data_IF_778951099550
#
_entry.id   IF_778951099550
#
_cell.length_a   1.000
_cell.length_b   1.000
_cell.length_c   1.000
_cell.angle_alpha   90.00
_cell.angle_beta   90.00
_cell.angle_gamma   90.00
#
_symmetry.space_group_name_H-M   'P 1'
#
loop_
_entity.id
_entity.type
_entity.pdbx_description
1 polymer ?
#
# COMPACT_ATOMS: atom_id res chain seq x y z
N UNK A 1 2.17 -1.48 -23.48
CA UNK A 1 2.01 0.04 -23.19
C UNK A 1 2.59 0.64 -22.42
N UNK A 2 1.55 1.01 -21.29
CA UNK A 2 1.96 2.32 -20.23
C UNK A 2 3.69 1.57 -19.39
N UNK A 3 3.09 0.28 -18.98
CA UNK A 3 4.42 -0.29 -18.40
C UNK A 3 6.14 -0.04 -19.09
N UNK A 4 5.54 -0.39 -20.14
CA UNK A 4 6.82 -0.23 -21.43
C UNK A 4 7.23 1.30 -21.07
N UNK A 5 6.37 2.27 -21.16
CA UNK A 5 6.90 3.62 -21.06
C UNK A 5 7.28 4.07 -19.83
N UNK A 6 6.79 3.52 -18.23
CA UNK A 6 7.50 3.39 -17.55
C UNK A 6 9.08 2.80 -17.05
N UNK A 7 9.35 1.85 -18.36
CA UNK A 7 10.65 1.17 -18.09
C UNK A 7 11.71 2.30 -18.57
N UNK A 8 11.14 2.96 -19.78
CA UNK A 8 11.70 4.21 -21.06
C UNK A 8 12.22 5.16 -19.69
N UNK A 9 10.80 5.46 -19.15
CA UNK A 9 11.55 6.90 -18.38
C UNK A 9 12.30 6.85 -16.96
N UNK A 10 12.26 5.65 -16.58
CA UNK A 10 12.83 4.90 -15.55
C UNK A 10 14.38 4.77 -15.99
N UNK A 11 14.68 4.51 -17.42
CA UNK A 11 16.02 4.08 -17.64
C UNK A 11 16.41 5.89 -18.28
N UNK A 12 15.91 6.67 -18.16
CA UNK A 12 15.75 7.93 -18.79
C UNK A 12 16.28 8.99 -17.51
N UNK A 13 15.52 8.92 -16.11
CA UNK A 13 15.99 9.67 -15.30
C UNK A 13 16.90 9.14 -14.02
N UNK A 14 17.35 7.58 -14.33
CA UNK A 14 17.70 7.04 -13.35
C UNK A 14 17.49 6.47 -12.30
N UNK A 15 15.77 6.13 -12.40
CA UNK A 15 15.10 5.67 -11.03
C UNK A 15 14.73 4.40 -11.09
N UNK A 16 14.98 3.29 -10.25
CA UNK A 16 14.66 1.73 -10.70
C UNK A 16 13.37 1.71 -10.70
N UNK A 17 12.86 0.52 -11.53
CA UNK A 17 11.48 0.17 -12.07
C UNK A 17 10.38 0.07 -10.92
N UNK A 18 11.21 -0.44 -9.69
CA UNK A 18 10.40 -0.55 -8.66
C UNK A 18 9.63 0.46 -7.78
N UNK A 19 10.80 1.74 -8.10
CA UNK A 19 10.28 2.83 -7.21
C UNK A 19 9.52 3.62 -8.01
N UNK A 20 9.40 3.50 -9.91
CA UNK A 20 8.66 4.10 -10.27
C UNK A 20 7.07 3.37 -10.29
N UNK A 21 6.83 1.94 -10.18
CA UNK A 21 6.14 1.26 -9.98
C UNK A 21 5.07 1.36 -8.32
N UNK A 22 5.95 1.98 -7.81
CA UNK A 22 5.21 1.91 -6.35
C UNK A 22 4.67 3.28 -6.27
N UNK A 23 4.97 4.43 -7.12
CA UNK A 23 5.00 5.62 -7.02
C UNK A 23 3.88 6.29 -7.96
N UNK A 24 4.52 6.04 -9.02
CA UNK A 24 3.12 6.52 -10.50
C UNK A 24 2.19 5.65 -10.70
N UNK A 25 2.02 4.42 -10.81
CA UNK A 25 1.11 3.45 -11.07
C UNK A 25 0.33 3.52 -9.71
N UNK A 26 0.69 2.96 -8.33
CA UNK A 26 0.11 3.17 -7.68
C UNK A 26 -0.79 4.40 -7.66
N UNK A 27 -0.37 5.86 -7.62
CA UNK A 27 -1.10 6.96 -7.35
C UNK A 27 -1.61 6.95 -8.35
N UNK A 28 -1.29 6.59 -9.88
CA UNK A 28 -2.46 6.15 -10.61
C UNK A 28 -3.90 5.44 -10.68
N UNK A 29 -3.52 4.56 -9.75
CA UNK A 29 -4.77 3.66 -9.38
C UNK A 29 -5.57 4.97 -8.44
N UNK A 30 -5.16 5.60 -7.24
CA UNK A 30 -6.05 5.88 -6.41
C UNK A 30 -6.10 7.42 -6.30
N UNK A 31 -5.64 7.98 -7.55
CA UNK A 31 -6.20 9.50 -7.12
C UNK A 31 -7.60 9.70 -7.81
N UNK A 32 -8.12 9.15 -9.09
CA UNK A 32 -9.19 8.92 -9.21
C UNK A 32 -10.40 8.71 -8.13
N UNK A 33 -10.11 7.78 -7.16
CA UNK A 33 -10.42 7.30 -6.33
C UNK A 33 -10.36 8.99 -5.30
N UNK A 34 -9.64 9.17 -5.00
CA UNK A 34 -9.31 10.60 -3.94
C UNK A 34 -9.81 11.72 -4.67
N UNK A 35 -10.43 12.14 -6.18
CA UNK A 35 -11.31 13.18 -6.24
C UNK A 35 -12.21 12.75 -6.31
N UNK A 36 -12.90 11.71 -6.33
CA UNK A 36 -14.01 10.94 -6.82
C UNK A 36 -14.46 11.45 -4.81
N UNK A 37 -14.06 11.16 -3.87
CA UNK A 37 -14.45 10.98 -2.45
C UNK A 37 -14.17 12.45 -2.15
N UNK A 38 -12.99 13.26 -2.16
CA UNK A 38 -13.03 14.89 -2.05
C UNK A 38 -14.49 15.50 -2.91
N UNK A 39 -14.85 14.91 -3.94
CA UNK A 39 -15.97 15.67 -4.69
C UNK A 39 -17.11 14.87 -3.82
N UNK A 40 -17.56 13.82 -3.30
CA UNK A 40 -18.62 13.26 -2.66
C UNK A 40 -18.58 14.40 -1.13
N UNK A 41 -17.48 14.16 -0.51
CA UNK A 41 -17.73 15.13 0.56
C UNK A 41 -18.24 17.06 0.78
N UNK A 42 -17.27 17.17 -0.56
CA UNK A 42 -17.81 18.89 -0.56
C UNK A 42 -19.26 18.76 -1.42
N UNK A 43 -20.18 17.67 -1.81
CA UNK A 43 -21.59 17.70 -2.20
C UNK A 43 -22.49 17.43 -0.78
N UNK A 44 -21.65 17.66 0.02
CA UNK A 44 -22.65 17.22 1.26
C UNK A 44 -22.59 16.15 2.10
N UNK A 45 -21.88 14.71 1.07
CA UNK A 45 -22.08 13.44 1.43
C UNK A 45 -20.93 12.80 1.92
N UNK A 46 -20.22 13.30 3.05
CA UNK A 46 -18.82 13.08 4.01
C UNK A 46 -19.08 11.34 4.12
N UNK A 47 -20.02 11.03 4.77
CA UNK A 47 -20.18 9.97 4.99
C UNK A 47 -19.64 8.48 3.81
N UNK A 48 -20.66 9.45 2.90
CA UNK A 48 -20.17 8.34 1.49
C UNK A 48 -18.90 8.28 0.91
N UNK A 49 -18.33 9.62 1.12
CA UNK A 49 -16.98 9.48 0.77
C UNK A 49 -15.75 8.97 1.31
N UNK A 50 -16.02 8.78 2.75
CA UNK A 50 -15.27 7.50 3.87
C UNK A 50 -15.55 6.54 3.63
N UNK A 51 -17.00 6.02 3.21
CA UNK A 51 -17.38 4.77 3.25
C UNK A 51 -16.43 4.01 1.58
N UNK A 52 -16.52 5.22 0.50
CA UNK A 52 -15.50 4.81 -0.96
C UNK A 52 -14.37 4.81 -0.48
N UNK A 53 -13.73 5.72 0.52
CA UNK A 53 -12.12 5.95 0.37
C UNK A 53 -12.15 4.49 1.47
N UNK A 54 -12.43 3.65 2.23
CA UNK A 54 -11.90 2.58 2.82
C UNK A 54 -12.81 1.55 1.93
N UNK A 55 -13.77 1.63 1.37
CA UNK A 55 -14.32 0.72 0.71
C UNK A 55 -13.34 -0.08 -0.62
N UNK A 56 -12.69 1.02 -1.43
CA UNK A 56 -12.25 0.75 -3.29
C UNK A 56 -11.25 0.08 -2.75
N UNK A 57 -10.41 0.13 -2.07
CA UNK A 57 -8.96 -0.43 -1.22
C UNK A 57 -9.63 -2.08 -0.87
N UNK A 58 -10.20 -1.53 -0.25
CA UNK A 58 -10.49 -3.16 0.41
C UNK A 58 -10.77 -4.19 -0.48
N UNK A 59 -11.89 -3.45 -1.80
CA UNK A 59 -12.07 -3.95 -2.74
C UNK A 59 -11.28 -4.73 -3.42
N UNK A 60 -10.59 -4.14 -4.14
CA UNK A 60 -9.64 -3.68 -4.91
C UNK A 60 -8.45 -5.01 -3.84
N UNK A 61 -8.19 -5.39 -2.95
CA UNK A 61 -7.79 -6.34 -2.16
C UNK A 61 -7.98 -7.55 -2.48
N UNK A 62 -9.67 -7.51 -1.57
CA UNK A 62 -9.71 -8.95 -1.90
C UNK A 62 -10.50 -9.50 -2.91
N UNK A 63 -10.63 -8.67 -4.04
CA UNK A 63 -11.70 -9.53 -5.08
C UNK A 63 -10.41 -9.21 -6.28
N UNK A 64 -9.72 -8.02 -6.31
CA UNK A 64 -8.55 -7.92 -7.31
C UNK A 64 -7.29 -9.23 -7.01
N UNK A 65 -6.81 -9.05 -5.40
CA UNK A 65 -5.82 -9.65 -5.53
C UNK A 65 -5.85 -11.44 -4.86
N UNK A 66 -7.01 -11.28 -4.14
CA UNK A 66 -7.47 -12.70 -3.22
C UNK A 66 -8.31 -13.37 -4.23
N UNK A 67 -9.14 -13.13 -4.79
CA UNK A 67 -9.95 -13.74 -6.54
C UNK A 67 -8.76 -14.49 -7.32
N UNK A 68 -7.79 -13.42 -7.54
CA UNK A 68 -6.56 -13.79 -8.50
C UNK A 68 -5.59 -14.69 -7.92
N UNK A 69 -5.24 -14.80 -6.66
CA UNK A 69 -4.41 -15.93 -5.62
C UNK A 69 -5.34 -16.78 -5.91
N UNK A 70 -6.74 -17.00 -5.49
CA UNK A 70 -7.61 -18.46 -5.88
C UNK A 70 -7.51 -19.04 -6.55
N UNK A 71 -7.35 -18.62 -8.25
CA UNK A 71 -7.88 -19.18 -9.43
C UNK A 71 -6.29 -19.75 -9.40
N UNK A 72 -5.00 -18.74 -9.33
CA UNK A 72 -4.25 -19.42 -9.72
C UNK A 72 -3.65 -20.68 -8.91
N UNK A 73 -4.20 -20.53 -7.32
CA UNK A 73 -4.01 -21.98 -6.54
C UNK A 73 -4.39 -23.09 -7.41
N UNK A 74 -5.69 -23.11 -7.70
CA UNK A 74 -6.66 -23.92 -8.42
C UNK A 74 -6.44 -23.89 -9.67
N UNK A 75 -5.35 -23.81 -10.48
CA UNK A 75 -4.96 -23.88 -11.88
C UNK A 75 -3.81 -24.67 -11.60
N UNK A 76 -2.58 -23.60 -11.24
CA UNK A 76 -1.04 -24.17 -11.32
C UNK A 76 -0.69 -25.13 -10.12
N UNK A 77 -1.00 -25.32 -8.96
CA UNK A 77 -0.69 -25.80 -7.52
C UNK A 77 -0.39 -24.57 -7.25
N UNK A 78 0.94 -24.75 -6.28
CA UNK A 78 1.25 -24.10 -5.29
C UNK A 78 1.91 -22.77 -5.73
N UNK A 79 1.48 -21.39 -5.44
CA UNK A 79 2.35 -20.27 -5.61
C UNK A 79 3.46 -20.26 -4.98
N UNK A 80 4.29 -20.17 -4.90
CA UNK A 80 5.64 -19.56 -4.16
C UNK A 80 5.61 -18.19 -4.14
N UNK A 81 5.55 -17.40 -3.14
CA UNK A 81 5.64 -15.70 -3.75
C UNK A 81 6.94 -15.77 -3.06
N UNK A 82 7.82 -15.04 -3.42
CA UNK A 82 9.07 -14.55 -3.29
C UNK A 82 8.64 -12.98 -2.82
N UNK A 83 8.44 -12.89 -1.09
CA UNK A 83 8.35 -11.35 -0.64
C UNK A 83 9.83 -9.97 -1.05
N UNK A 84 9.46 -9.70 -1.86
CA UNK A 84 10.31 -8.39 -1.64
C UNK A 84 10.51 -7.48 -0.80
N UNK A 85 11.55 -7.03 -0.24
CA UNK A 85 11.52 -6.47 1.19
C UNK A 85 11.34 -5.28 1.01
N UNK A 86 9.93 -5.10 0.50
CA UNK A 86 9.26 -3.92 0.68
C UNK A 86 7.62 -4.04 1.08
N UNK A 87 7.32 -5.61 0.53
CA UNK A 87 6.04 -5.82 0.55
C UNK A 87 5.72 -5.73 1.96
N UNK A 88 6.75 -6.57 2.72
CA UNK A 88 6.64 -6.36 4.31
C UNK A 88 6.82 -5.21 5.17
N UNK A 89 7.10 -4.41 4.54
CA UNK A 89 7.21 -3.19 4.75
C UNK A 89 5.84 -2.27 4.91
N UNK A 90 5.62 -2.52 4.00
CA UNK A 90 3.96 -1.85 3.00
C UNK A 90 2.61 -2.63 3.75
N UNK A 91 3.10 -3.48 3.88
CA UNK A 91 2.30 -4.26 5.08
C UNK A 91 1.76 -3.65 6.35
N UNK A 92 2.97 -3.53 6.95
CA UNK A 92 3.16 -3.40 8.40
C UNK A 92 2.72 -1.44 8.44
N UNK A 93 2.91 -1.20 8.09
CA UNK A 93 2.69 0.14 7.60
C UNK A 93 1.15 0.38 7.49
N UNK A 94 0.50 -0.50 6.41
CA UNK A 94 -0.97 -0.81 6.18
C UNK A 94 -1.81 -1.07 7.51
N UNK A 95 -1.07 -2.28 8.30
CA UNK A 95 -1.94 -2.36 9.00
C UNK A 95 -2.00 -1.23 10.52
N UNK A 96 -0.66 -0.47 10.56
CA UNK A 96 -0.59 0.60 11.22
C UNK A 96 -1.85 1.64 11.32
N UNK A 97 -1.52 1.84 9.68
CA UNK A 97 -2.05 3.02 9.52
C UNK A 97 -3.51 2.73 9.83
N UNK A 98 -4.45 1.34 9.75
CA UNK A 98 -5.67 0.94 10.08
C UNK A 98 -5.70 1.04 11.99
N UNK A 99 -4.76 0.32 12.40
CA UNK A 99 -4.46 0.43 13.63
C UNK A 99 -5.02 2.29 14.07
N UNK A 100 -4.13 2.83 13.74
CA UNK A 100 -4.17 4.23 13.95
C UNK A 100 -6.00 4.96 13.57
N UNK A 101 -6.39 4.80 12.77
CA UNK A 101 -7.51 5.28 12.57
C UNK A 101 -8.60 5.20 13.35
N UNK A 102 -8.41 3.32 13.78
CA UNK A 102 -9.59 2.06 14.55
C UNK A 102 -9.29 2.73 16.17
N UNK A 103 -7.92 3.68 16.30
CA UNK A 103 -7.79 3.69 17.86
C UNK A 103 -8.45 5.64 17.96
N UNK A 104 -7.88 6.45 16.69
CA UNK A 104 -8.65 7.84 16.75
C UNK A 104 -9.29 7.94 16.42
N UNK A 105 -10.78 7.62 15.82
CA UNK A 105 -11.74 7.83 15.52
C UNK A 105 -12.79 7.45 16.77
N UNK A 106 -12.73 6.26 17.96
CA UNK A 106 -13.69 6.20 18.99
C UNK A 106 -12.88 7.68 20.03
N UNK A 107 -12.12 8.44 19.93
CA UNK A 107 -11.28 8.88 20.82
C UNK A 107 -11.33 10.58 20.41
N UNK A 108 -12.06 10.82 19.05
CA UNK A 108 -12.47 11.92 18.22
C UNK A 108 -13.87 12.06 18.14
N UNK A 109 -14.66 11.11 19.10
CA UNK A 109 -15.98 10.88 18.95
C UNK A 109 -16.71 10.96 17.65
N UNK A 110 -16.01 9.96 16.61
CA UNK A 110 -16.71 10.12 15.74
C UNK A 110 -16.68 11.58 14.27
N UNK A 111 -16.21 12.77 14.96
CA UNK A 111 -15.62 13.89 14.51
C UNK A 111 -14.53 14.02 13.86
N UNK A 112 -14.67 13.70 12.10
CA UNK A 112 -13.20 13.86 11.43
C UNK A 112 -12.77 15.36 11.73
N UNK A 113 -12.18 15.53 12.16
CA UNK A 113 -11.15 16.55 12.04
C UNK A 113 -10.14 17.01 10.84
N UNK A 114 -10.05 18.27 10.72
CA UNK A 114 -8.46 18.22 10.13
C UNK A 114 -7.28 18.02 10.58
N UNK A 115 -7.17 17.70 11.72
CA UNK A 115 -5.99 17.19 12.43
C UNK A 115 -5.91 15.89 12.19
N UNK A 116 -6.93 14.89 12.32
CA UNK A 116 -6.98 13.95 11.71
C UNK A 116 -6.57 13.29 10.20
N UNK A 117 -6.26 14.04 9.23
CA UNK A 117 -6.11 14.02 8.39
C UNK A 117 -4.79 14.64 8.13
N UNK A 118 -4.53 15.35 8.50
CA UNK A 118 -3.07 16.19 8.61
C UNK A 118 -2.06 15.16 9.56
N UNK A 119 -2.14 14.11 10.24
CA UNK A 119 -1.93 13.38 11.06
C UNK A 119 -1.41 11.83 10.08
N UNK A 120 -2.49 11.49 9.31
CA UNK A 120 -2.38 10.36 8.09
C UNK A 120 -1.90 11.40 6.86
N UNK A 121 -1.72 12.18 6.66
CA UNK A 121 -0.73 12.90 5.70
C UNK A 121 0.93 12.86 6.02
N UNK A 122 0.91 12.94 7.10
CA UNK A 122 2.38 12.39 8.08
C UNK A 122 2.69 11.60 8.11
N UNK A 123 1.99 10.16 8.62
CA UNK A 123 1.97 8.88 8.30
C UNK A 123 2.27 8.65 6.74
N UNK A 124 1.51 8.71 5.93
CA UNK A 124 2.08 8.53 4.55
C UNK A 124 3.37 9.28 4.28
N UNK A 125 3.46 10.49 4.28
CA UNK A 125 4.88 11.16 4.18
C UNK A 125 6.55 9.80 4.73
N UNK A 126 6.01 9.75 5.96
CA UNK A 126 6.98 8.78 6.85
C UNK A 126 7.19 7.71 5.79
N UNK A 127 6.00 6.54 5.54
CA UNK A 127 6.01 5.65 4.91
C UNK A 127 6.69 5.61 3.38
N UNK A 128 6.41 6.77 2.80
CA UNK A 128 7.32 6.87 1.63
C UNK A 128 9.21 7.29 1.76
N UNK A 129 9.50 8.36 3.06
CA UNK A 129 10.51 8.11 2.85
C UNK A 129 11.34 7.46 3.84
N UNK A 130 10.57 5.89 4.21
CA UNK A 130 11.31 5.02 5.01
C UNK A 130 11.20 3.96 3.57
N UNK A 131 10.52 3.82 2.58
CA UNK A 131 10.31 2.84 1.32
C UNK A 131 11.29 3.73 0.58
N UNK A 132 11.76 4.86 0.67
CA UNK A 132 12.63 5.39 -0.32
C UNK A 132 14.23 5.46 -0.27
N UNK A 133 14.45 5.57 1.22
CA UNK A 133 15.41 4.69 2.25
C UNK A 133 15.88 3.65 2.34
N UNK A 134 15.13 2.68 2.18
CA UNK A 134 15.61 1.29 1.76
C UNK A 134 16.00 0.85 0.88
N UNK A 135 14.98 1.38 -0.16
CA UNK A 135 15.51 1.27 -1.61
C UNK A 135 17.07 1.51 -1.79
N UNK A 136 17.29 3.16 -1.54
CA UNK A 136 18.19 3.69 -1.78
C UNK A 136 19.80 2.91 -1.14
N UNK A 137 19.56 3.28 -0.06
CA UNK A 137 20.65 2.53 1.20
C UNK A 137 21.21 1.05 1.05
N UNK A 138 19.31 -0.17 1.05
CA UNK A 138 19.68 -1.32 1.70
C UNK A 138 20.33 -1.46 2.70
N UNK A 139 19.51 -1.09 3.74
CA UNK A 139 20.21 -1.11 4.78
C UNK A 139 20.32 -2.58 5.11
N UNK A 140 21.33 -3.22 5.18
CA UNK A 140 21.79 -5.22 5.95
C UNK A 140 21.35 -5.46 7.12
N UNK A 141 21.23 -4.35 7.63
CA UNK A 141 20.53 -4.82 8.70
C UNK A 141 19.15 -4.62 8.96
N UNK A 142 18.70 -3.96 8.74
CA UNK A 142 16.88 -4.02 8.77
C UNK A 142 16.64 -5.03 7.70
N UNK A 143 16.83 -5.38 6.61
CA UNK A 143 16.65 -6.25 5.83
C UNK A 143 16.99 -7.79 6.39
N UNK A 144 18.35 -7.98 6.96
CA UNK A 144 18.21 -9.32 8.42
C UNK A 144 17.18 -9.40 9.15
N UNK A 145 16.99 -8.37 9.72
CA UNK A 145 15.86 -8.34 11.23
C UNK A 145 14.45 -8.86 10.44
N UNK A 146 13.90 -7.98 9.28
CA UNK A 146 12.78 -8.13 8.50
C UNK A 146 12.51 -9.76 7.71
N UNK A 147 13.67 -10.31 7.12
CA UNK A 147 13.92 -11.50 6.66
C UNK A 147 13.62 -12.40 7.46
N UNK A 148 14.46 -11.98 8.78
CA UNK A 148 14.41 -12.99 9.49
C UNK A 148 13.37 -13.72 10.14
N UNK A 149 12.48 -11.91 10.60
CA UNK A 149 10.89 -12.30 11.36
C UNK A 149 10.03 -12.73 10.66
N UNK A 150 10.20 -12.14 9.03
CA UNK A 150 9.14 -12.40 8.21
C UNK A 150 9.99 -14.44 7.71
N UNK A 151 10.63 -14.70 7.58
CA UNK A 151 11.39 -15.89 6.86
C UNK A 151 11.07 -17.15 8.27
N UNK A 152 11.20 -16.42 9.69
CA UNK A 152 10.11 -17.28 11.27
C UNK A 152 8.93 -17.56 10.68
N UNK A 153 7.77 -16.52 10.37
CA UNK A 153 6.82 -16.69 10.48
C UNK A 153 6.06 -17.36 9.25
N UNK A 154 7.10 -17.14 8.09
CA UNK A 154 7.01 -17.52 6.86
C UNK A 154 6.89 -18.70 6.91
N UNK A 155 6.73 -19.59 7.17
CA UNK A 155 6.70 -20.91 7.29
C UNK A 155 6.26 -21.58 6.10
N UNK A 156 6.66 -21.03 4.94
CA UNK A 156 6.50 -21.31 3.37
C UNK A 156 6.60 -22.77 3.08
N UNK A 157 6.65 -24.04 3.31
CA UNK A 157 7.30 -24.75 2.58
C UNK A 157 7.15 -25.09 1.33
N UNK A 158 8.15 -24.15 0.63
CA UNK A 158 8.33 -24.66 -0.63
C UNK A 158 9.07 -25.75 -0.52
N UNK A 159 8.43 -27.13 -0.85
CA UNK A 159 8.81 -28.22 -0.99
C UNK A 159 9.28 -28.41 -2.73
#
# INVERSE_FOLDING_TARGET
>A
ELVSALEFLGTAVGISRSMLGLTVLAWGNSIGDFVADTALARAGNPKMGAAGCFGGPLFNLLIGTGVSLSFHNFSKGNLCFDFDKTVPVGLAFLIGSVLITMVSLPLLKWKVTRQFGMLHVGYYVLFMLTTLTLELTNPPWLISGLQSWFGKHSGVVCR
#
